data_IF_048720373975
#
_entry.id   IF_048720373975
#
_cell.length_a   1.000
_cell.length_b   1.000
_cell.length_c   1.000
_cell.angle_alpha   90.00
_cell.angle_beta   90.00
_cell.angle_gamma   90.00
#
_symmetry.space_group_name_H-M   'P 1'
#
loop_
_entity.id
_entity.type
_entity.pdbx_description
1 polymer ?
#
# COMPACT_ATOMS: atom_id res chain seq x y z
N UNK A 1 49.35 21.31 -81.62
CA UNK A 1 50.37 20.29 -81.10
C UNK A 1 50.08 20.24 -79.75
N UNK A 2 49.57 19.34 -79.08
CA UNK A 2 49.97 18.42 -78.37
C UNK A 2 49.72 18.76 -76.84
N UNK A 3 49.22 18.03 -76.25
CA UNK A 3 49.67 17.02 -75.13
C UNK A 3 50.57 17.50 -74.07
N UNK A 4 50.13 16.77 -72.43
CA UNK A 4 49.88 16.04 -71.74
C UNK A 4 50.00 16.12 -70.97
N UNK A 5 49.23 15.24 -70.02
CA UNK A 5 49.04 14.85 -68.97
C UNK A 5 49.20 15.30 -67.30
N UNK A 6 48.54 15.07 -66.32
CA UNK A 6 47.94 14.00 -65.59
C UNK A 6 47.18 14.04 -64.51
N UNK A 7 46.18 13.02 -64.62
CA UNK A 7 45.81 12.56 -63.37
C UNK A 7 45.33 13.31 -61.90
N UNK A 8 44.00 13.38 -61.07
CA UNK A 8 43.71 11.90 -60.87
C UNK A 8 42.30 11.82 -59.74
N UNK A 9 41.31 11.32 -60.28
CA UNK A 9 40.88 10.97 -58.97
C UNK A 9 39.75 11.49 -58.12
N UNK A 10 38.58 11.82 -57.84
CA UNK A 10 37.69 10.95 -57.26
C UNK A 10 36.30 11.35 -57.26
N UNK A 11 34.83 10.81 -57.44
CA UNK A 11 33.93 10.90 -57.04
C UNK A 11 33.56 11.29 -55.91
N UNK A 12 32.90 12.16 -55.68
CA UNK A 12 31.25 12.80 -54.68
C UNK A 12 30.49 13.69 -55.45
N UNK A 13 29.41 12.53 -55.28
CA UNK A 13 28.10 13.37 -55.96
C UNK A 13 27.57 14.38 -54.99
N UNK A 14 27.68 15.60 -55.54
CA UNK A 14 26.50 16.39 -54.94
C UNK A 14 24.98 16.06 -54.85
N UNK A 15 24.49 15.89 -53.78
CA UNK A 15 22.87 15.69 -53.96
C UNK A 15 22.38 16.72 -52.47
N UNK A 16 22.24 17.98 -52.62
CA UNK A 16 20.61 18.79 -51.45
C UNK A 16 21.03 18.05 -50.76
N UNK A 17 20.96 19.27 -49.72
CA UNK A 17 20.39 19.70 -48.43
C UNK A 17 19.20 20.67 -48.92
N UNK A 18 17.88 20.53 -48.26
CA UNK A 18 17.75 20.59 -46.54
C UNK A 18 16.68 19.82 -46.27
N UNK A 19 16.42 19.54 -45.25
CA UNK A 19 14.97 19.57 -43.95
C UNK A 19 15.60 18.80 -42.58
N UNK A 20 15.72 19.78 -41.75
CA UNK A 20 16.21 19.87 -40.35
C UNK A 20 14.50 19.23 -39.86
N UNK A 21 14.02 18.96 -39.66
CA UNK A 21 12.62 18.68 -38.92
C UNK A 21 11.86 17.70 -38.24
N UNK A 22 11.66 17.32 -36.85
CA UNK A 22 11.35 16.16 -36.02
C UNK A 22 11.31 15.17 -36.27
N UNK A 23 12.31 14.72 -35.70
CA UNK A 23 12.56 12.80 -35.41
C UNK A 23 12.23 12.79 -33.74
N UNK A 24 12.46 13.58 -33.04
CA UNK A 24 12.46 13.85 -31.32
C UNK A 24 11.39 13.35 -30.64
N UNK A 25 9.99 13.21 -31.50
CA UNK A 25 8.55 13.39 -30.51
C UNK A 25 8.42 11.33 -30.89
N UNK A 26 9.04 10.54 -31.50
CA UNK A 26 8.53 9.22 -31.48
C UNK A 26 8.59 8.11 -30.29
N UNK A 27 9.67 8.78 -29.38
CA UNK A 27 9.93 7.44 -28.00
C UNK A 27 10.18 7.68 -26.44
N UNK A 28 8.38 8.38 -26.41
CA UNK A 28 8.41 8.48 -24.76
C UNK A 28 7.14 7.72 -24.92
N UNK A 29 6.40 6.64 -25.21
CA UNK A 29 5.44 5.92 -25.03
C UNK A 29 5.68 4.51 -25.20
N UNK A 30 6.77 3.85 -25.10
CA UNK A 30 6.87 2.83 -24.69
C UNK A 30 7.60 2.23 -23.04
N UNK A 31 7.98 3.02 -22.70
CA UNK A 31 8.80 2.80 -21.35
C UNK A 31 8.29 2.71 -19.59
N UNK A 32 6.82 3.04 -19.38
CA UNK A 32 6.70 2.85 -18.36
C UNK A 32 4.94 2.16 -18.24
N UNK A 33 5.35 0.41 -18.62
CA UNK A 33 3.69 -0.24 -18.22
C UNK A 33 3.92 -0.76 -16.41
N UNK A 34 4.77 -0.59 -16.00
CA UNK A 34 4.85 -1.24 -14.29
C UNK A 34 4.47 0.02 -13.48
N UNK A 35 4.63 1.84 -13.90
CA UNK A 35 3.76 2.40 -13.15
C UNK A 35 2.38 2.90 -13.14
N UNK A 36 2.35 2.90 -14.56
CA UNK A 36 0.82 2.47 -14.94
C UNK A 36 0.04 2.01 -14.30
N UNK A 37 0.06 0.64 -14.41
CA UNK A 37 -0.62 -0.77 -13.45
C UNK A 37 -0.23 -0.72 -11.97
N UNK A 38 0.77 0.00 -11.42
CA UNK A 38 0.97 0.10 -10.06
C UNK A 38 0.29 1.39 -9.61
N UNK A 39 -0.42 2.35 -10.07
CA UNK A 39 -1.39 2.97 -10.36
C UNK A 39 -2.40 3.04 -10.18
N UNK A 40 -3.17 2.22 -11.49
CA UNK A 40 -4.07 1.79 -11.66
C UNK A 40 -4.83 0.61 -10.78
N UNK A 41 -4.19 0.14 -10.11
CA UNK A 41 -4.47 -0.98 -9.13
C UNK A 41 -4.55 -0.12 -7.34
N UNK A 42 -4.02 0.81 -7.19
CA UNK A 42 -4.11 1.85 -6.14
C UNK A 42 -5.48 2.30 -5.88
N UNK A 43 -6.06 3.18 -6.96
CA UNK A 43 -6.67 4.21 -7.49
C UNK A 43 -8.33 3.53 -6.90
N UNK A 44 -8.32 2.55 -7.28
CA UNK A 44 -10.18 1.98 -7.58
C UNK A 44 -11.26 1.05 -6.32
N UNK A 45 -10.26 0.00 -5.58
CA UNK A 45 -11.02 -0.74 -4.50
C UNK A 45 -10.14 -0.91 -3.57
N UNK A 46 -8.95 -0.89 -3.43
CA UNK A 46 -8.10 -2.02 -2.55
C UNK A 46 -7.95 -0.59 -1.84
N UNK A 47 -7.61 0.44 -1.97
CA UNK A 47 -7.27 1.49 -1.14
C UNK A 47 -8.67 2.09 -0.07
N UNK A 48 -9.25 2.09 -0.63
CA UNK A 48 -10.61 2.56 0.50
C UNK A 48 -10.89 1.60 0.95
N UNK A 49 -10.98 0.17 1.10
CA UNK A 49 -11.14 -0.98 1.40
C UNK A 49 -10.22 -0.76 2.93
N UNK A 50 -8.85 -1.33 2.31
CA UNK A 50 -7.98 -0.39 3.68
C UNK A 50 -7.80 0.85 4.39
N UNK A 51 -8.29 1.65 4.16
CA UNK A 51 -8.56 3.38 4.98
C UNK A 51 -9.77 2.54 5.93
N UNK A 52 -10.58 1.49 5.35
CA UNK A 52 -12.28 1.21 6.23
C UNK A 52 -11.60 0.51 6.92
N UNK A 53 -10.98 -0.57 6.36
CA UNK A 53 -10.16 -1.90 7.63
C UNK A 53 -9.29 -0.76 9.16
N UNK A 54 -8.74 0.19 8.15
CA UNK A 54 -7.70 0.46 9.28
C UNK A 54 -8.35 1.34 10.58
N UNK A 55 -9.27 1.90 10.12
CA UNK A 55 -10.35 2.81 11.06
C UNK A 55 -10.88 1.74 11.78
N UNK A 56 -11.45 0.56 11.43
CA UNK A 56 -12.25 -0.11 12.36
C UNK A 56 -10.87 -1.13 13.11
N UNK A 57 -9.88 -0.91 12.72
CA UNK A 57 -8.83 -1.47 13.80
C UNK A 57 -8.41 -0.31 14.94
N UNK A 58 -8.17 0.96 14.46
CA UNK A 58 -7.82 1.60 15.28
C UNK A 58 -8.84 1.93 16.05
N UNK A 59 -10.69 1.84 15.88
CA UNK A 59 -11.79 1.78 16.78
C UNK A 59 -11.67 0.68 17.95
N UNK A 60 -11.28 -0.59 17.26
CA UNK A 60 -11.33 -1.77 18.70
C UNK A 60 -10.10 -1.92 19.16
N UNK A 61 -9.52 -0.74 18.80
CA UNK A 61 -7.74 -1.30 19.80
C UNK A 61 -7.90 0.24 20.30
N UNK A 62 -8.68 1.50 20.52
CA UNK A 62 -9.54 2.67 21.37
C UNK A 62 -10.08 2.06 22.56
N UNK A 63 -10.98 0.79 22.08
CA UNK A 63 -12.24 0.58 22.88
C UNK A 63 -11.07 -0.72 23.90
N UNK A 64 -10.43 -1.59 23.10
CA UNK A 64 -9.51 -2.27 24.52
C UNK A 64 -8.65 -1.65 25.26
N UNK A 65 -7.65 -0.69 24.73
CA UNK A 65 -7.00 0.17 25.42
C UNK A 65 -8.21 0.95 26.20
N UNK A 66 -8.99 1.77 26.09
CA UNK A 66 -9.96 2.07 27.36
C UNK A 66 -10.39 0.81 28.13
N UNK A 67 -10.56 -0.10 27.97
CA UNK A 67 -10.90 -1.47 29.15
C UNK A 67 -9.58 -1.94 29.95
N UNK A 68 -8.31 -1.84 29.43
CA UNK A 68 -7.37 -1.99 30.14
C UNK A 68 -6.80 -0.84 31.09
N UNK A 69 -7.31 0.70 30.58
CA UNK A 69 -6.61 1.65 31.82
C UNK A 69 -7.92 1.47 32.40
N UNK A 70 -9.53 1.49 32.19
CA UNK A 70 -10.06 0.79 33.17
C UNK A 70 -10.15 -0.09 34.65
N UNK A 71 -9.38 -0.92 34.02
CA UNK A 71 -9.11 -2.69 34.42
C UNK A 71 -8.06 -2.24 35.31
N UNK A 72 -7.11 -1.02 35.31
CA UNK A 72 -5.84 -0.66 36.12
C UNK A 72 -5.98 -1.22 37.37
N UNK A 73 -6.62 -1.40 38.35
CA UNK A 73 -6.95 -1.38 39.64
C UNK A 73 -7.37 -2.47 40.08
N UNK A 74 -7.55 -3.66 38.81
CA UNK A 74 -8.59 -4.86 38.98
C UNK A 74 -7.44 -6.10 39.57
N UNK A 75 -7.24 -6.51 40.30
CA UNK A 75 -6.11 -7.28 40.96
C UNK A 75 -6.14 -8.94 39.75
N UNK A 76 -4.76 -8.84 38.85
CA UNK A 76 -4.65 -10.52 38.64
C UNK A 76 -5.31 -10.20 37.10
N UNK A 77 -5.63 -9.05 36.49
CA UNK A 77 -5.61 -8.54 34.80
C UNK A 77 -4.92 -8.64 34.15
N UNK A 78 -5.19 -8.98 32.91
CA UNK A 78 -3.99 -9.55 31.82
C UNK A 78 -4.33 -8.48 30.51
N UNK A 79 -3.27 -7.55 30.59
CA UNK A 79 -3.52 -6.54 29.38
C UNK A 79 -3.47 -7.44 27.90
N UNK A 80 -4.97 -6.76 27.64
CA UNK A 80 -4.55 -7.53 25.67
C UNK A 80 -4.10 -6.19 25.06
N UNK A 81 -3.71 -6.49 23.69
CA UNK A 81 -3.78 -5.12 22.57
C UNK A 81 -4.09 -6.01 21.29
N UNK A 82 -3.93 -5.55 20.04
CA UNK A 82 -4.00 -6.16 18.52
C UNK A 82 -3.14 -5.66 17.56
N UNK A 83 -3.50 -7.15 16.89
CA UNK A 83 -2.04 -6.73 15.73
C UNK A 83 -2.64 -6.85 14.60
N UNK A 84 -2.79 -5.97 13.48
CA UNK A 84 -2.93 -5.57 12.11
C UNK A 84 -2.36 -5.41 11.03
N UNK A 85 -1.16 -4.54 11.25
CA UNK A 85 -0.08 -4.51 10.28
C UNK A 85 0.65 -5.90 9.94
N UNK A 86 0.90 -7.05 10.14
CA UNK A 86 0.73 -8.51 10.34
C UNK A 86 0.22 -9.05 8.89
N UNK A 87 -0.91 -8.81 9.69
CA UNK A 87 -2.14 -9.60 8.40
C UNK A 87 -2.45 -8.42 7.41
N UNK A 88 -2.50 -7.91 7.58
CA UNK A 88 -2.50 -6.25 6.58
C UNK A 88 -1.57 -7.01 5.17
N UNK A 89 -0.15 -6.83 6.24
CA UNK A 89 1.29 -6.97 5.11
C UNK A 89 1.37 -8.31 4.51
N UNK A 90 0.04 -9.86 4.92
CA UNK A 90 0.19 -11.14 4.12
C UNK A 90 -1.04 -10.25 3.36
N UNK A 91 -2.26 -9.95 2.97
CA UNK A 91 -3.22 -9.39 2.29
C UNK A 91 -2.53 -8.54 1.00
N UNK A 92 -1.73 -7.93 1.27
CA UNK A 92 -1.30 -6.81 0.54
C UNK A 92 -0.38 -7.17 -0.45
N UNK A 93 0.50 -8.60 0.06
CA UNK A 93 1.36 -9.12 -0.79
C UNK A 93 1.25 -10.58 -1.16
N UNK A 94 -0.61 -10.79 -0.98
CA UNK A 94 -1.00 -11.94 -1.74
C UNK A 94 -0.76 -11.34 -3.38
N UNK A 95 0.52 -12.28 -3.83
CA UNK A 95 0.30 -12.21 -5.48
C UNK A 95 -0.93 -13.25 -5.30
N UNK A 96 -2.05 -13.14 -6.43
CA UNK A 96 -2.91 -13.66 -6.58
C UNK A 96 -2.25 -15.15 -6.96
N UNK A 97 -2.26 -16.49 -6.19
CA UNK A 97 -2.30 -17.44 -6.77
C UNK A 97 -3.46 -17.86 -7.54
N UNK A 98 -3.34 -18.05 -8.93
CA UNK A 98 -4.55 -18.02 -9.77
C UNK A 98 -5.14 -19.52 -9.02
N UNK A 99 -6.73 -19.07 -8.90
CA UNK A 99 -7.70 -19.83 -8.16
C UNK A 99 -7.07 -21.28 -8.65
N UNK A 100 -6.36 -22.45 -7.96
CA UNK A 100 -6.23 -23.73 -8.01
C UNK A 100 -8.18 -24.27 -8.28
N UNK A 101 -8.46 -24.75 -9.54
CA UNK A 101 -9.77 -25.58 -9.72
C UNK A 101 -9.99 -26.85 -8.10
N UNK A 102 -10.44 -26.47 -7.44
CA UNK A 102 -10.61 -27.41 -6.02
C UNK A 102 -11.75 -28.64 -6.91
N UNK A 103 -11.62 -30.03 -6.64
CA UNK A 103 -11.88 -31.31 -7.10
C UNK A 103 -12.67 -31.84 -6.08
N UNK A 104 -12.97 -30.92 -4.36
CA UNK A 104 -13.08 -31.71 -3.24
C UNK A 104 -12.93 -30.44 -2.37
N UNK A 105 -14.34 -30.18 -1.16
CA UNK A 105 -14.40 -29.15 -0.48
C UNK A 105 -13.65 -29.25 0.26
N UNK A 106 -12.59 -30.14 0.84
CA UNK A 106 -11.14 -30.50 1.71
C UNK A 106 -10.07 -30.61 1.17
N UNK A 107 -9.64 -29.98 -0.36
CA UNK A 107 -8.86 -29.51 -1.16
C UNK A 107 -8.57 -28.08 -0.90
N UNK A 108 -6.92 -27.68 -0.55
CA UNK A 108 -6.47 -26.26 -0.67
C UNK A 108 -6.82 -26.00 -1.74
N UNK A 109 -7.68 -24.47 -2.17
CA UNK A 109 -7.63 -23.75 -3.66
C UNK A 109 -6.49 -22.90 -3.98
N UNK A 110 -5.41 -23.20 -3.19
CA UNK A 110 -4.32 -22.06 -3.23
C UNK A 110 -4.56 -20.50 -2.81
N UNK A 111 -5.55 -20.64 -1.98
CA UNK A 111 -5.57 -19.00 -0.81
C UNK A 111 -5.01 -19.48 0.25
N UNK A 112 -3.68 -19.33 -0.05
CA UNK A 112 -3.15 -19.25 1.30
C UNK A 112 -2.97 -17.88 2.03
N UNK A 113 -3.56 -17.01 1.81
CA UNK A 113 -3.76 -15.18 1.80
C UNK A 113 -5.34 -15.11 1.68
N UNK A 114 -6.20 -14.75 2.82
CA UNK A 114 -7.76 -13.95 2.86
C UNK A 114 -7.56 -12.82 1.97
N UNK A 115 -8.41 -13.08 1.33
CA UNK A 115 -8.40 -10.97 0.65
C UNK A 115 -8.64 -10.18 1.56
N UNK A 116 -8.05 -9.16 0.85
CA UNK A 116 -7.91 -7.56 2.23
C UNK A 116 -9.16 -7.71 2.83
N UNK A 117 -10.52 -7.79 2.46
CA UNK A 117 -12.01 -7.82 3.01
C UNK A 117 -11.94 -8.15 4.46
N UNK A 118 -11.40 -9.70 4.34
CA UNK A 118 -11.62 -10.67 5.13
C UNK A 118 -10.29 -10.89 6.38
N UNK A 119 -9.69 -9.78 6.05
CA UNK A 119 -8.43 -9.88 7.11
C UNK A 119 -9.20 -9.08 8.49
N UNK A 120 -8.89 -9.85 9.40
CA UNK A 120 -9.21 -8.83 10.96
C UNK A 120 -7.92 -8.79 11.84
N UNK A 121 -8.55 -7.92 13.00
CA UNK A 121 -7.18 -7.64 13.90
C UNK A 121 -7.28 -8.53 14.72
N UNK A 122 -5.93 -9.19 14.91
CA UNK A 122 -5.77 -10.19 16.09
C UNK A 122 -5.43 -9.94 17.36
N UNK A 123 -6.20 -10.51 18.30
CA UNK A 123 -6.10 -10.20 20.31
C UNK A 123 -4.84 -10.61 20.28
N UNK A 124 -3.80 -10.22 21.03
CA UNK A 124 -2.39 -11.07 21.32
C UNK A 124 -2.43 -9.50 23.08
N UNK A 125 -1.56 -10.76 23.86
CA UNK A 125 -1.31 -10.59 25.13
C UNK A 125 -0.74 -9.76 25.01
N UNK A 126 -0.92 -8.06 25.73
CA UNK A 126 0.71 -7.14 25.75
C UNK A 126 0.66 -6.94 27.04
N UNK A 127 1.35 -8.04 27.96
CA UNK A 127 1.67 -8.35 29.39
C UNK A 127 2.69 -7.99 29.42
N UNK A 128 2.83 -6.29 30.37
CA UNK A 128 4.05 -6.43 31.05
C UNK A 128 4.99 -7.25 31.27
N UNK A 129 6.18 -7.38 31.30
CA UNK A 129 7.51 -8.48 31.91
C UNK A 129 7.63 -8.10 33.43
N UNK A 130 6.79 -7.54 33.96
CA UNK A 130 7.01 -7.11 35.07
C UNK A 130 5.26 -6.98 35.58
N UNK A 131 5.08 -7.81 36.14
CA UNK A 131 3.37 -7.72 36.72
C UNK A 131 3.22 -7.24 38.08
N UNK A 132 2.33 -6.17 38.07
CA UNK A 132 2.15 -5.36 39.81
C UNK A 132 2.37 -7.28 41.00
N UNK A 133 2.34 -6.62 41.93
CA UNK A 133 2.39 -7.30 43.24
C UNK A 133 1.41 -8.43 43.07
N UNK A 134 -0.20 -8.14 42.49
CA UNK A 134 -1.57 -8.69 43.32
C UNK A 134 -1.41 -9.00 41.50
N UNK A 135 -0.24 -9.74 40.30
CA UNK A 135 -0.45 -10.02 39.13
C UNK A 135 -0.90 -9.70 37.92
N UNK A 136 -1.43 -8.31 38.63
CA UNK A 136 -2.18 -7.07 37.28
C UNK A 136 -0.46 -7.25 36.25
N UNK A 137 -1.06 -7.11 34.97
CA UNK A 137 0.34 -7.04 33.86
C UNK A 137 -0.44 -5.36 33.23
N UNK A 138 -1.45 -4.79 34.14
CA UNK A 138 -1.69 -3.17 32.86
C UNK A 138 -0.85 -2.08 33.57
N UNK A 139 0.22 -1.38 32.55
CA UNK A 139 1.20 -0.90 32.88
C UNK A 139 0.14 0.84 32.31
N UNK A 140 -0.14 1.74 32.79
CA UNK A 140 -1.11 3.07 32.73
C UNK A 140 -0.26 3.77 32.34
N UNK A 141 1.01 4.21 32.04
CA UNK A 141 2.00 5.37 31.31
C UNK A 141 1.37 4.67 30.25
N UNK A 142 2.64 3.33 29.85
CA UNK A 142 2.31 2.86 28.34
C UNK A 142 1.03 2.16 28.18
N UNK A 143 -0.16 2.17 28.73
CA UNK A 143 -1.64 2.26 27.96
C UNK A 143 -1.90 3.68 27.52
N UNK A 144 -1.58 4.59 27.98
CA UNK A 144 -1.70 5.87 27.87
C UNK A 144 -0.78 6.42 26.66
N UNK A 145 0.51 5.70 26.34
CA UNK A 145 1.43 6.24 25.69
C UNK A 145 0.69 5.22 24.15
N UNK A 146 0.35 4.40 24.17
CA UNK A 146 -0.25 3.42 23.28
C UNK A 146 -1.74 3.86 23.11
N UNK A 147 -2.38 4.73 23.73
CA UNK A 147 -3.82 5.37 23.03
C UNK A 147 -3.50 6.63 22.37
N UNK A 148 -2.34 7.21 22.66
CA UNK A 148 -2.04 8.64 21.76
C UNK A 148 -1.23 8.13 20.73
N UNK A 149 -0.97 7.06 20.29
CA UNK A 149 -0.54 6.69 19.36
C UNK A 149 -1.86 6.06 18.50
N UNK A 150 -2.43 5.79 19.07
CA UNK A 150 -3.69 5.06 18.26
C UNK A 150 -4.86 6.25 17.91
N UNK A 151 -4.43 7.54 18.56
CA UNK A 151 -5.65 8.47 18.05
C UNK A 151 -4.31 9.51 17.12
N UNK A 152 -3.23 8.94 17.23
CA UNK A 152 -2.95 10.12 16.22
C UNK A 152 -2.81 9.35 14.57
N UNK A 153 -2.86 7.80 14.98
CA UNK A 153 -2.88 7.07 13.95
C UNK A 153 -4.33 7.40 12.98
N UNK A 154 -5.21 7.07 14.07
CA UNK A 154 -7.12 7.16 13.55
C UNK A 154 -6.83 8.54 12.62
N UNK A 155 -6.76 9.86 13.06
CA UNK A 155 -6.32 11.16 12.90
C UNK A 155 -5.86 11.09 11.47
N UNK A 156 -4.87 10.38 11.12
CA UNK A 156 -3.94 10.49 10.00
C UNK A 156 -4.89 9.46 9.04
N UNK A 157 -5.53 8.12 9.41
CA UNK A 157 -6.20 7.80 8.61
C UNK A 157 -7.74 8.30 7.88
N UNK A 158 -8.34 9.04 8.73
CA UNK A 158 -9.15 10.10 8.50
C UNK A 158 -8.99 11.19 7.39
N UNK A 159 -7.73 11.86 7.87
CA UNK A 159 -7.16 12.55 6.80
C UNK A 159 -7.22 12.25 5.06
N UNK A 160 -6.52 10.98 5.05
CA UNK A 160 -6.30 9.89 4.05
C UNK A 160 -7.40 9.97 3.41
N UNK A 161 -8.87 9.51 4.20
CA UNK A 161 -10.06 8.98 3.70
C UNK A 161 -11.07 10.61 2.80
N UNK A 162 -10.46 11.71 3.90
CA UNK A 162 -11.23 13.05 3.56
C UNK A 162 -9.96 13.45 1.74
N UNK A 163 -8.61 12.59 1.56
CA UNK A 163 -8.67 12.98 0.40
C UNK A 163 -8.44 12.57 -0.70
N UNK A 164 -9.14 11.33 -0.05
CA UNK A 164 -9.29 10.14 -1.55
C UNK A 164 -10.92 10.99 -2.02
N UNK A 165 -11.77 10.99 -0.99
CA UNK A 165 -13.01 11.82 -1.42
C UNK A 165 -12.86 12.94 -2.10
N UNK A 166 -11.92 13.74 -1.69
CA UNK A 166 -11.77 15.00 -2.22
C UNK A 166 -11.21 14.68 -3.79
N UNK A 167 -10.36 13.72 -4.65
CA UNK A 167 -9.80 13.53 -5.60
C UNK A 167 -10.88 12.71 -6.21
N UNK A 168 -11.77 11.86 -5.69
CA UNK A 168 -12.91 11.56 -6.23
C UNK A 168 -13.81 12.34 -6.95
N UNK A 169 -14.26 13.32 -5.74
CA UNK A 169 -15.37 14.30 -6.47
C UNK A 169 -13.96 15.67 -7.68
N UNK A 170 -13.40 15.23 -7.36
CA UNK A 170 -12.32 16.43 -8.45
C UNK A 170 -12.47 15.98 -9.73
N UNK A 171 -12.66 14.14 -9.80
CA UNK A 171 -12.51 13.48 -11.05
C UNK A 171 -14.03 13.60 -11.98
N UNK A 172 -15.09 13.34 -10.50
CA UNK A 172 -16.30 13.46 -10.88
C UNK A 172 -16.65 15.18 -11.87
N UNK A 173 -16.27 16.03 -11.25
CA UNK A 173 -16.51 17.43 -11.54
C UNK A 173 -15.78 18.03 -12.73
N UNK A 174 -14.55 17.47 -12.89
CA UNK A 174 -13.69 17.95 -14.23
C UNK A 174 -14.01 16.91 -15.41
N UNK A 175 -14.40 15.98 -15.31
CA UNK A 175 -14.89 14.80 -16.40
C UNK A 175 -15.99 15.41 -17.28
N UNK A 176 -16.16 16.97 -17.37
CA UNK A 176 -17.68 17.80 -18.06
C UNK A 176 -16.79 18.44 -18.75
#
# INVERSE_FOLDING_TARGET
>A
MQADHACYNNQIHSKSGPEIASSSQTLLVEYYPKISSFMSGMFENNLFTLIQKTLDFRTQRQDLLTSNIANKDTPGYKAEDMVFEKSLEKALHAEEPGLLKTTNYRHFDGRNTPPLKLVQAQRIHSASPFPDFDGNTVDLDREMAKMAENQLMYNASIRMLTHQFRMLKTAITQGR
#
